data_IF_674323539779
#
_entry.id   IF_674323539779
#
_cell.length_a   1.000
_cell.length_b   1.000
_cell.length_c   1.000
_cell.angle_alpha   90.00
_cell.angle_beta   90.00
_cell.angle_gamma   90.00
#
_symmetry.space_group_name_H-M   'P 1'
#
loop_
_entity.id
_entity.type
_entity.pdbx_description
1 polymer ?
#
# COMPACT_ATOMS: atom_id res chain seq x y z
N UNK A 1 -4.01 -24.71 26.73
CA UNK A 1 -3.90 -23.50 26.21
C UNK A 1 -3.02 -22.64 25.67
N UNK A 2 -3.13 -22.39 24.26
CA UNK A 2 -2.11 -21.31 23.83
C UNK A 2 -2.41 -20.67 23.21
N UNK A 3 -2.40 -18.87 23.21
CA UNK A 3 -3.19 -18.01 22.80
C UNK A 3 -2.23 -17.18 21.88
N UNK A 4 -2.53 -16.98 20.59
CA UNK A 4 -1.77 -15.80 19.96
C UNK A 4 -2.36 -15.23 18.87
N UNK A 5 -1.72 -13.51 18.24
CA UNK A 5 -2.73 -12.98 17.15
C UNK A 5 -1.88 -13.94 15.99
N UNK A 6 -3.10 -13.49 15.34
CA UNK A 6 -3.02 -15.09 13.88
C UNK A 6 -1.78 -13.75 13.37
N UNK A 7 -1.30 -14.01 12.32
CA UNK A 7 0.08 -13.58 10.91
C UNK A 7 -1.08 -12.08 10.16
N UNK A 8 -2.34 -12.51 10.02
CA UNK A 8 -3.05 -11.68 9.25
C UNK A 8 -4.43 -11.94 9.81
N UNK A 9 -5.38 -10.18 9.54
CA UNK A 9 -6.65 -10.18 10.13
C UNK A 9 -7.49 -11.32 9.23
N UNK A 10 -8.37 -11.90 10.38
CA UNK A 10 -8.81 -13.11 9.40
C UNK A 10 -8.43 -14.79 9.16
N UNK A 11 -6.90 -14.52 9.49
CA UNK A 11 -6.11 -15.66 9.08
C UNK A 11 -6.20 -15.90 7.68
N UNK A 12 -6.21 -14.61 6.66
CA UNK A 12 -6.70 -14.81 4.98
C UNK A 12 -5.24 -14.05 4.63
N UNK A 13 -4.62 -14.63 3.74
CA UNK A 13 -3.58 -13.34 3.08
C UNK A 13 -4.09 -12.40 2.41
N UNK A 14 -3.42 -11.13 2.74
CA UNK A 14 -3.69 -10.04 2.14
C UNK A 14 -3.10 -9.86 0.71
N UNK A 15 -3.81 -10.07 -0.21
CA UNK A 15 -3.67 -8.82 -1.43
C UNK A 15 -3.99 -7.67 -1.40
N UNK A 16 -2.77 -7.45 -2.55
CA UNK A 16 -3.11 -5.82 -2.64
C UNK A 16 -1.98 -5.68 -3.50
N UNK A 17 -1.84 -3.91 -4.34
CA UNK A 17 -1.28 -3.56 -5.36
C UNK A 17 -1.08 -2.23 -5.40
N UNK A 18 0.29 -1.94 -5.51
CA UNK A 18 1.13 -0.58 -5.10
C UNK A 18 0.68 -0.09 -6.88
N UNK A 19 0.49 1.45 -7.39
CA UNK A 19 0.30 1.89 -8.09
C UNK A 19 1.15 3.13 -8.05
N UNK A 20 2.62 2.84 -8.49
CA UNK A 20 3.32 3.93 -8.54
C UNK A 20 3.54 4.92 -9.99
N UNK A 21 4.17 6.33 -9.91
CA UNK A 21 3.98 7.21 -10.91
C UNK A 21 2.68 7.86 -11.02
N UNK A 22 1.88 7.29 -11.08
CA UNK A 22 0.27 7.95 -10.95
C UNK A 22 0.47 9.51 -10.46
N UNK A 23 -0.62 10.10 -11.58
CA UNK A 23 -0.91 11.86 -11.00
C UNK A 23 -1.83 12.29 -12.12
N UNK A 24 -1.88 13.29 -11.68
CA UNK A 24 -3.17 14.51 -12.47
C UNK A 24 -2.85 14.08 -14.08
N UNK A 25 -3.19 13.54 -14.95
CA UNK A 25 -3.46 13.52 -16.08
C UNK A 25 -1.96 13.20 -17.01
N UNK A 26 -0.98 13.87 -16.20
CA UNK A 26 0.64 13.63 -16.81
C UNK A 26 1.37 12.28 -16.43
N UNK A 27 2.06 12.21 -17.98
CA UNK A 27 2.45 11.21 -17.91
C UNK A 27 3.99 11.73 -17.11
N UNK A 28 4.57 10.82 -15.91
CA UNK A 28 5.59 11.13 -15.58
C UNK A 28 6.56 10.65 -15.95
N UNK A 29 6.48 9.14 -16.66
CA UNK A 29 7.95 8.75 -17.13
C UNK A 29 8.21 9.23 -18.70
N UNK A 30 7.52 10.32 -19.19
CA UNK A 30 7.79 11.25 -20.83
C UNK A 30 8.66 12.30 -20.01
N UNK A 31 8.21 13.11 -19.31
CA UNK A 31 9.47 13.92 -18.72
C UNK A 31 10.59 13.27 -18.09
N UNK A 32 10.46 12.36 -17.38
CA UNK A 32 11.91 12.11 -16.41
C UNK A 32 12.81 11.18 -17.46
N UNK A 33 12.34 10.30 -18.78
CA UNK A 33 13.47 10.12 -19.21
C UNK A 33 13.76 11.21 -20.34
N UNK A 34 13.08 12.56 -20.47
CA UNK A 34 13.53 13.18 -21.34
C UNK A 34 14.60 14.09 -20.82
N UNK A 35 14.43 14.33 -19.41
CA UNK A 35 15.50 15.18 -18.30
C UNK A 35 16.57 14.17 -18.06
N UNK A 36 16.07 13.07 -18.21
CA UNK A 36 17.00 11.64 -17.25
C UNK A 36 18.22 11.34 -18.86
N UNK A 37 17.83 10.92 -19.89
CA UNK A 37 18.63 11.15 -21.16
C UNK A 37 20.06 11.48 -21.42
N UNK A 38 19.55 13.05 -21.60
CA UNK A 38 21.27 14.02 -21.29
C UNK A 38 22.04 13.51 -19.97
N UNK A 39 21.41 13.33 -18.99
CA UNK A 39 22.53 13.21 -17.66
C UNK A 39 23.16 11.51 -17.48
N UNK A 40 22.35 10.82 -18.12
CA UNK A 40 23.15 9.24 -17.83
C UNK A 40 23.53 8.71 -19.52
N UNK A 41 23.23 9.40 -20.91
CA UNK A 41 22.97 8.96 -21.75
C UNK A 41 22.51 7.47 -22.25
N UNK A 42 21.61 7.16 -21.59
CA UNK A 42 20.81 5.86 -22.21
C UNK A 42 19.93 5.94 -23.43
N UNK A 43 19.87 6.95 -23.84
CA UNK A 43 19.17 6.84 -24.66
C UNK A 43 17.53 6.39 -24.91
N UNK A 44 16.82 6.57 -24.07
CA UNK A 44 15.28 6.06 -23.52
C UNK A 44 14.45 6.61 -24.83
N UNK A 45 13.41 5.70 -25.54
CA UNK A 45 12.69 6.38 -26.53
C UNK A 45 11.37 7.07 -25.68
N UNK A 46 11.97 8.44 -25.25
CA UNK A 46 11.02 9.33 -24.71
C UNK A 46 9.68 9.89 -25.56
N UNK A 47 9.96 10.13 -26.91
CA UNK A 47 9.31 11.00 -27.52
C UNK A 47 8.48 9.57 -28.55
N UNK A 48 8.07 8.57 -28.13
CA UNK A 48 7.38 7.73 -28.21
C UNK A 48 6.20 7.34 -27.04
N UNK A 49 6.41 7.94 -25.92
CA UNK A 49 5.52 7.61 -24.76
C UNK A 49 4.38 8.96 -24.39
N UNK A 50 3.24 8.65 -24.43
CA UNK A 50 2.26 10.03 -24.41
C UNK A 50 2.83 11.16 -22.81
N UNK A 51 2.59 12.74 -23.74
CA UNK A 51 3.18 13.49 -22.10
C UNK A 51 1.51 13.22 -21.17
N UNK A 52 0.42 12.78 -21.45
CA UNK A 52 -0.51 12.38 -20.85
C UNK A 52 -0.84 11.45 -20.71
N UNK A 53 -1.96 10.63 -19.66
CA UNK A 53 -2.60 9.87 -19.50
C UNK A 53 -4.04 10.37 -19.51
N UNK A 54 -4.88 9.74 -19.90
CA UNK A 54 -6.50 10.13 -20.12
C UNK A 54 -7.47 10.07 -19.27
N UNK A 55 -8.01 10.39 -18.47
CA UNK A 55 -9.09 10.23 -17.30
C UNK A 55 -9.92 9.61 -17.79
N UNK A 56 -10.49 9.22 -18.92
CA UNK A 56 -11.27 8.22 -18.93
C UNK A 56 -10.51 6.44 -18.65
N UNK A 57 -9.05 6.49 -18.86
CA UNK A 57 -8.15 5.03 -18.61
C UNK A 57 -8.41 5.21 -16.78
N UNK A 58 -8.36 6.01 -16.20
CA UNK A 58 -8.39 5.79 -14.75
C UNK A 58 -9.50 5.93 -14.08
N UNK A 59 -10.91 6.58 -15.10
CA UNK A 59 -11.87 6.39 -14.57
C UNK A 59 -12.06 4.83 -14.62
N UNK A 60 -11.96 3.94 -15.76
CA UNK A 60 -12.20 2.77 -16.26
C UNK A 60 -11.32 1.67 -15.55
N UNK A 61 -10.33 2.22 -14.76
CA UNK A 61 -9.68 1.71 -14.08
C UNK A 61 -9.85 0.89 -12.64
N UNK A 62 -10.81 2.65 -12.10
CA UNK A 62 -10.78 2.46 -11.12
C UNK A 62 -12.57 1.86 -10.33
N UNK A 63 -12.85 2.32 -11.36
CA UNK A 63 -14.54 1.04 -11.98
C UNK A 63 -13.96 -0.21 -11.96
N UNK A 64 -13.47 -1.06 -12.54
CA UNK A 64 -12.89 -2.23 -12.48
C UNK A 64 -12.49 -2.69 -11.52
N UNK A 65 -11.47 -1.84 -10.65
CA UNK A 65 -11.33 -2.60 -8.77
C UNK A 65 -12.52 -2.32 -8.44
N UNK A 66 -13.14 -1.16 -8.29
CA UNK A 66 -14.35 -1.24 -7.00
C UNK A 66 -15.49 -2.45 -7.44
N UNK A 67 -15.39 -2.71 -9.12
CA UNK A 67 -16.61 -4.01 -9.27
C UNK A 67 -16.24 -5.20 -8.85
N UNK A 68 -14.51 -5.34 -8.77
CA UNK A 68 -13.64 -6.36 -8.39
C UNK A 68 -12.95 -6.88 -6.81
N UNK A 69 -13.83 -5.72 -5.99
CA UNK A 69 -13.27 -5.58 -4.83
C UNK A 69 -11.74 -5.22 -4.69
N UNK A 70 -11.11 -4.53 -5.97
CA UNK A 70 -9.40 -4.98 -5.87
C UNK A 70 -8.91 -3.56 -4.97
N UNK A 71 -7.42 -3.50 -3.73
CA UNK A 71 -7.56 -2.63 -2.94
C UNK A 71 -6.06 -2.23 -3.12
N UNK A 72 -5.87 -1.36 -2.80
CA UNK A 72 -4.27 -1.27 -2.64
C UNK A 72 -3.78 0.08 -2.29
N UNK A 73 -2.94 0.84 -2.84
CA UNK A 73 -2.35 2.27 -2.78
C UNK A 73 -1.92 2.87 -4.23
N UNK A 74 -2.26 4.13 -4.11
CA UNK A 74 -1.85 4.69 -5.85
C UNK A 74 -1.67 5.94 -5.49
N UNK A 75 -0.38 6.46 -5.86
CA UNK A 75 0.55 7.42 -5.94
C UNK A 75 -0.30 8.25 -6.54
N UNK A 76 0.18 9.82 -5.95
CA UNK A 76 -0.48 11.00 -6.03
C UNK A 76 1.21 11.96 -6.47
N UNK A 77 1.64 11.87 -7.16
CA UNK A 77 2.66 13.07 -7.44
C UNK A 77 2.54 14.40 -7.00
N UNK A 78 2.83 15.12 -5.91
CA UNK A 78 2.00 16.78 -5.72
C UNK A 78 2.83 17.37 -6.79
N UNK A 79 4.12 17.57 -7.28
CA UNK A 79 4.23 18.80 -8.68
C UNK A 79 5.04 17.92 -9.46
N UNK A 80 4.39 17.39 -10.08
CA UNK A 80 4.95 16.29 -11.20
C UNK A 80 5.64 16.81 -12.06
N UNK A 81 7.08 16.33 -12.19
CA UNK A 81 8.24 16.45 -12.76
C UNK A 81 8.32 18.02 -12.73
N UNK A 82 8.04 18.91 -11.97
CA UNK A 82 8.69 20.11 -11.41
C UNK A 82 7.86 21.10 -12.19
N UNK A 83 6.26 20.53 -13.29
CA UNK A 83 5.38 21.18 -13.96
C UNK A 83 4.69 22.80 -13.51
N UNK A 84 4.27 22.53 -11.86
CA UNK A 84 3.23 23.03 -11.06
C UNK A 84 2.72 22.20 -10.17
N UNK A 85 2.13 22.64 -8.78
CA UNK A 85 2.15 21.75 -7.75
C UNK A 85 0.52 21.35 -7.72
N UNK A 86 -0.07 20.25 -7.30
CA UNK A 86 -2.00 19.90 -8.08
C UNK A 86 -3.01 20.75 -7.27
N UNK A 87 -1.76 21.37 -6.06
CA UNK A 87 -3.35 22.47 -5.31
C UNK A 87 -3.34 23.62 -5.46
N UNK A 88 -2.74 24.04 -6.98
CA UNK A 88 -2.54 25.43 -7.58
C UNK A 88 -2.73 25.70 -8.73
N UNK A 89 -3.24 24.26 -9.85
CA UNK A 89 -3.63 23.91 -10.63
C UNK A 89 -2.07 23.93 -11.65
N UNK A 90 -1.74 22.86 -12.58
CA UNK A 90 -0.93 22.64 -13.22
C UNK A 90 -1.81 23.16 -14.68
N UNK A 91 -0.41 23.92 -15.47
CA UNK A 91 -0.83 25.16 -16.33
C UNK A 91 -0.77 24.31 -17.53
N UNK A 92 -0.60 22.99 -17.49
CA UNK A 92 -0.85 22.10 -18.94
C UNK A 92 -2.79 22.01 -19.17
N UNK A 93 -3.36 21.77 -17.87
CA UNK A 93 -4.49 21.70 -18.05
C UNK A 93 -5.51 22.88 -17.53
N UNK A 94 -6.94 22.40 -18.23
CA UNK A 94 -7.59 23.78 -17.65
C UNK A 94 -8.22 23.33 -15.41
N UNK A 95 -8.43 24.62 -15.44
CA UNK A 95 -9.22 23.88 -13.97
C UNK A 95 -10.07 22.85 -13.79
N UNK A 96 -11.12 22.73 -15.40
CA UNK A 96 -12.11 22.33 -15.31
C UNK A 96 -11.02 20.64 -15.66
N UNK A 97 -10.37 20.50 -16.40
CA UNK A 97 -9.87 19.28 -16.79
C UNK A 97 -9.31 18.71 -15.24
N UNK A 98 -8.49 19.63 -14.67
CA UNK A 98 -7.76 18.86 -13.37
C UNK A 98 -9.21 18.39 -12.32
N UNK A 99 -10.14 19.47 -11.93
CA UNK A 99 -11.34 19.41 -11.31
C UNK A 99 -12.08 17.91 -11.42
N UNK A 100 -11.50 17.77 -12.22
CA UNK A 100 -12.69 16.25 -13.01
C UNK A 100 -11.94 15.05 -12.62
N UNK A 101 -10.53 15.04 -12.92
CA UNK A 101 -9.70 14.06 -12.73
C UNK A 101 -9.47 13.76 -11.18
N UNK A 102 -9.52 15.44 -10.17
CA UNK A 102 -9.02 14.83 -8.39
C UNK A 102 -10.41 14.62 -8.12
N UNK A 103 -11.80 15.01 -8.42
CA UNK A 103 -12.94 14.35 -8.32
C UNK A 103 -13.28 12.90 -9.12
N UNK A 104 -12.58 13.14 -9.93
CA UNK A 104 -13.21 10.94 -9.76
C UNK A 104 -11.82 10.60 -8.81
N UNK A 105 -10.64 10.97 -8.72
CA UNK A 105 -9.71 10.33 -7.52
C UNK A 105 -10.58 10.05 -6.31
N UNK A 106 -11.15 11.24 -5.85
CA UNK A 106 -11.76 11.10 -4.64
C UNK A 106 -12.75 10.17 -4.28
N UNK A 107 -13.86 9.93 -5.64
CA UNK A 107 -14.78 9.49 -5.61
C UNK A 107 -14.87 8.09 -5.83
N UNK A 108 -13.74 7.27 -7.00
CA UNK A 108 -13.34 6.23 -7.56
C UNK A 108 -12.38 5.44 -7.13
N UNK A 109 -11.18 6.41 -6.45
CA UNK A 109 -9.67 5.51 -6.35
C UNK A 109 -9.68 5.70 -4.89
N UNK A 110 -10.01 6.75 -4.02
CA UNK A 110 -9.87 6.69 -2.61
C UNK A 110 -10.44 5.37 -1.76
N UNK A 111 -12.01 5.08 -2.32
CA UNK A 111 -12.67 3.93 -1.52
C UNK A 111 -11.80 2.74 -1.49
N UNK A 112 -11.01 2.51 -2.57
CA UNK A 112 -10.44 1.12 -2.74
C UNK A 112 -8.80 1.11 -2.28
N UNK A 113 -8.61 2.52 -2.35
CA UNK A 113 -6.71 2.96 -2.37
C UNK A 113 -6.29 3.76 -1.32
N UNK A 114 -5.30 3.90 -0.83
CA UNK A 114 -5.16 4.49 -0.74
C UNK A 114 -4.33 5.45 -0.81
N UNK A 115 -4.05 7.26 -0.33
CA UNK A 115 -3.24 7.98 -1.17
C UNK A 115 -1.85 7.94 -0.74
N UNK A 116 -0.83 7.85 -1.11
CA UNK A 116 0.64 8.61 -0.73
C UNK A 116 1.42 9.48 -2.32
N UNK A 117 1.66 10.75 -1.53
CA UNK A 117 2.78 11.30 -2.17
C UNK A 117 4.18 10.44 -2.86
N UNK A 118 4.29 10.44 -4.08
CA UNK A 118 5.86 10.10 -4.20
C UNK A 118 6.90 10.50 -4.45
N UNK A 119 7.19 11.46 -3.15
CA UNK A 119 7.80 12.76 -2.81
C UNK A 119 6.94 13.71 -3.38
N UNK A 120 7.97 15.34 -3.60
CA UNK A 120 7.59 16.20 -4.35
C UNK A 120 7.54 16.49 -5.62
N UNK A 121 8.36 15.72 -6.41
CA UNK A 121 8.76 15.90 -8.17
C UNK A 121 8.96 14.64 -8.96
N UNK A 122 9.01 13.73 -8.54
CA UNK A 122 9.40 12.14 -8.78
C UNK A 122 10.60 12.46 -9.98
N UNK A 123 11.84 13.90 -9.15
CA UNK A 123 12.42 14.50 -10.37
C UNK A 123 13.48 14.57 -9.84
N UNK A 124 13.94 16.19 -9.92
CA UNK A 124 14.97 16.87 -9.36
C UNK A 124 14.55 17.47 -7.76
N UNK A 125 15.00 17.31 -6.83
CA UNK A 125 14.96 17.65 -5.41
C UNK A 125 14.69 19.05 -5.53
N UNK A 126 13.75 19.49 -4.73
CA UNK A 126 13.35 21.26 -5.15
C UNK A 126 13.16 21.87 -3.58
N UNK A 127 13.59 23.33 -3.34
CA UNK A 127 13.24 23.86 -2.23
C UNK A 127 11.73 23.56 -1.89
N UNK A 128 11.24 23.18 -0.84
CA UNK A 128 9.76 23.19 -0.43
C UNK A 128 8.77 24.20 -0.31
N UNK A 129 9.71 25.62 0.13
CA UNK A 129 8.96 26.62 0.20
C UNK A 129 8.62 27.20 -1.34
N UNK A 130 10.02 27.22 -2.49
CA UNK A 130 9.70 28.14 -3.01
C UNK A 130 9.55 26.74 -4.59
N UNK A 131 9.79 25.60 -4.79
CA UNK A 131 9.27 24.69 -5.78
C UNK A 131 10.57 25.12 -6.68
N UNK A 132 11.36 25.48 -6.37
CA UNK A 132 13.11 25.53 -7.38
C UNK A 132 13.76 24.65 -7.23
N UNK A 133 14.27 23.96 -8.51
CA UNK A 133 15.56 23.04 -7.84
C UNK A 133 16.48 23.50 -7.27
N UNK A 134 17.14 22.87 -6.16
CA UNK A 134 17.95 23.13 -5.68
C UNK A 134 19.46 23.37 -5.93
N UNK A 135 20.30 23.78 -6.15
CA UNK A 135 21.26 24.45 -7.22
C UNK A 135 22.64 22.51 -7.49
N UNK A 136 22.34 21.77 -6.03
CA UNK A 136 23.08 20.88 -6.39
C UNK A 136 23.02 20.19 -7.30
N UNK A 137 21.11 20.30 -8.11
CA UNK A 137 20.86 19.58 -9.15
C UNK A 137 20.84 17.78 -8.93
N UNK A 138 20.66 18.17 -7.63
CA UNK A 138 20.26 16.05 -6.82
C UNK A 138 18.95 15.85 -7.61
N UNK A 139 19.28 14.18 -7.76
CA UNK A 139 17.59 13.61 -8.30
C UNK A 139 16.54 12.98 -6.94
N UNK A 140 15.75 12.85 -6.35
CA UNK A 140 15.02 12.26 -5.93
C UNK A 140 15.16 10.83 -5.71
N UNK A 141 15.45 10.26 -7.07
CA UNK A 141 15.49 8.79 -7.29
C UNK A 141 17.08 8.27 -7.05
N UNK A 142 18.03 9.26 -6.79
CA UNK A 142 19.43 8.73 -7.41
C UNK A 142 20.42 9.11 -6.19
N UNK A 143 20.41 10.64 -5.82
CA UNK A 143 21.33 11.50 -4.99
C UNK A 143 20.83 10.92 -4.03
N UNK A 144 19.38 11.24 -3.43
CA UNK A 144 18.68 10.89 -2.30
C UNK A 144 18.50 9.59 -1.80
N UNK A 145 19.18 8.58 -3.17
CA UNK A 145 18.81 6.64 -2.27
C UNK A 145 19.64 7.06 -0.95
N UNK A 146 20.69 7.88 -0.52
CA UNK A 146 20.99 8.36 0.25
C UNK A 146 20.78 9.32 0.86
N UNK A 147 19.60 9.77 1.99
CA UNK A 147 19.13 11.23 2.31
C UNK A 147 20.43 11.82 3.15
N UNK A 148 20.07 12.75 3.27
CA UNK A 148 21.29 14.08 4.09
C UNK A 148 20.30 13.82 5.57
N UNK A 149 21.12 12.99 6.22
CA UNK A 149 20.35 12.80 7.84
C UNK A 149 21.01 13.73 8.64
N UNK A 150 22.12 14.71 8.63
CA UNK A 150 22.31 15.67 9.46
C UNK A 150 21.13 16.62 9.30
N UNK A 151 20.19 16.52 7.84
CA UNK A 151 19.35 17.83 7.49
C UNK A 151 18.01 17.26 7.82
N UNK A 152 17.73 17.00 9.11
CA UNK A 152 16.74 15.61 9.32
C UNK A 152 15.16 17.13 9.41
N UNK A 153 15.19 18.11 9.89
CA UNK A 153 14.64 19.02 9.55
C UNK A 153 13.80 19.63 8.08
N UNK A 154 14.93 19.48 7.20
CA UNK A 154 14.78 19.75 5.65
C UNK A 154 13.85 18.29 5.16
N UNK A 155 14.97 17.61 5.13
CA UNK A 155 14.17 15.79 4.60
C UNK A 155 12.62 15.70 5.28
N UNK A 156 12.29 16.17 6.41
CA UNK A 156 11.16 15.91 6.87
C UNK A 156 10.19 17.37 6.33
N UNK A 157 10.34 18.42 6.56
CA UNK A 157 10.08 19.52 5.80
C UNK A 157 9.21 18.82 4.87
N UNK A 158 10.39 18.74 3.62
CA UNK A 158 10.46 18.24 2.14
C UNK A 158 8.90 17.07 2.23
N UNK A 159 9.43 16.20 3.00
CA UNK A 159 8.14 15.34 3.05
C UNK A 159 6.75 15.92 3.74
N UNK A 160 6.45 16.49 4.51
CA UNK A 160 5.56 17.43 4.57
C UNK A 160 4.70 17.74 3.99
N UNK A 161 5.41 18.83 2.68
CA UNK A 161 4.75 19.45 2.42
C UNK A 161 4.54 18.91 0.70
N UNK A 162 5.24 17.60 0.27
CA UNK A 162 4.69 16.30 -0.23
C UNK A 162 3.78 16.05 0.38
N UNK A 163 3.28 15.78 1.34
CA UNK A 163 1.53 15.31 2.19
C UNK A 163 0.96 16.44 2.05
N UNK A 164 1.16 17.36 2.29
CA UNK A 164 0.30 18.77 2.69
C UNK A 164 -0.49 19.15 0.99
N UNK A 165 0.28 19.32 0.05
CA UNK A 165 -0.26 19.52 -1.32
C UNK A 165 -1.35 18.28 -1.75
N UNK A 166 -0.98 17.02 -1.46
CA UNK A 166 -1.88 15.85 -1.81
C UNK A 166 -3.09 16.21 -0.55
N UNK A 167 -2.81 16.50 0.71
CA UNK A 167 -4.33 16.72 1.54
C UNK A 167 -4.50 17.77 0.82
N UNK A 168 -4.70 19.31 0.49
CA UNK A 168 -5.16 19.69 0.23
C UNK A 168 -5.69 20.11 -1.17
N UNK A 169 -5.61 18.96 -1.94
CA UNK A 169 -6.73 18.62 -3.22
C UNK A 169 -8.14 17.14 -2.16
N UNK A 170 -7.95 17.06 -0.97
CA UNK A 170 -8.95 16.46 -0.63
C UNK A 170 -8.18 15.08 -0.49
N UNK A 171 -7.22 14.64 -0.64
CA UNK A 171 -7.17 13.82 -0.80
C UNK A 171 -6.14 12.89 0.07
N UNK A 172 -6.44 12.31 1.35
CA UNK A 172 -5.52 12.66 2.98
C UNK A 172 -4.20 11.24 2.68
N UNK A 173 -3.28 11.75 3.08
CA UNK A 173 -2.04 10.72 2.91
C UNK A 173 -1.74 9.28 3.88
N UNK A 174 -2.00 8.32 3.59
CA UNK A 174 -1.96 7.22 4.57
C UNK A 174 -0.74 6.43 4.74
N UNK A 175 0.32 7.25 3.75
CA UNK A 175 1.56 6.78 4.03
C UNK A 175 2.33 7.85 2.92
N UNK A 176 4.02 7.49 2.74
CA UNK A 176 4.25 7.54 1.73
C UNK A 176 5.08 6.45 0.49
N UNK A 177 5.62 7.27 -0.71
CA UNK A 177 6.25 5.95 -1.54
C UNK A 177 7.41 7.12 -2.03
N UNK A 178 8.47 6.08 -2.02
CA UNK A 178 9.87 6.16 -2.28
C UNK A 178 9.92 6.35 -4.07
N UNK A 179 10.02 7.66 -4.57
CA UNK A 179 10.45 7.13 -5.94
C UNK A 179 11.73 7.05 -5.99
N UNK A 180 11.68 5.52 -6.86
CA UNK A 180 12.85 5.01 -7.18
C UNK A 180 13.51 4.49 -6.15
N UNK A 181 14.93 5.54 -6.11
CA UNK A 181 16.19 4.96 -5.35
C UNK A 181 15.75 5.77 -3.46
N UNK A 182 15.07 6.99 -3.91
CA UNK A 182 14.83 7.64 -2.52
C UNK A 182 15.12 6.81 -1.09
N UNK A 183 15.45 7.19 0.07
CA UNK A 183 15.99 6.82 1.07
C UNK A 183 16.27 5.10 1.19
N UNK A 184 16.63 4.54 0.50
CA UNK A 184 17.06 3.52 0.07
C UNK A 184 17.88 2.87 0.88
N UNK A 185 19.14 3.96 1.15
CA UNK A 185 20.40 3.54 2.01
C UNK A 185 20.40 4.23 3.41
N UNK A 186 19.31 4.23 3.34
CA UNK A 186 19.25 5.18 4.76
C UNK A 186 17.40 5.09 5.43
N UNK A 187 17.18 3.55 5.68
CA UNK A 187 15.80 3.31 5.52
C UNK A 187 15.21 3.33 6.91
N UNK A 188 16.01 3.25 7.89
CA UNK A 188 15.58 3.80 9.46
C UNK A 188 15.11 5.37 9.46
N UNK A 189 16.09 6.18 9.09
CA UNK A 189 16.09 7.28 8.91
C UNK A 189 14.54 8.06 8.36
N UNK A 190 14.76 7.14 6.99
CA UNK A 190 13.72 7.84 6.15
C UNK A 190 12.29 7.23 6.67
N UNK A 191 12.25 6.15 7.03
CA UNK A 191 10.88 5.69 8.48
C UNK A 191 10.41 6.74 9.22
N UNK A 192 11.89 7.31 10.02
CA UNK A 192 11.64 8.29 11.27
C UNK A 192 10.92 9.43 9.89
N UNK A 193 11.22 10.21 9.45
CA UNK A 193 11.59 11.48 8.91
C UNK A 193 9.60 11.16 8.32
N UNK A 194 9.55 10.08 7.09
CA UNK A 194 8.45 9.79 7.00
C UNK A 194 6.67 9.56 7.88
N UNK A 195 7.31 9.07 8.73
CA UNK A 195 6.53 9.11 9.75
C UNK A 195 6.14 10.03 10.94
N UNK A 196 7.07 10.96 10.81
CA UNK A 196 7.14 12.21 11.44
C UNK A 196 6.18 13.43 10.90
N UNK A 197 6.90 13.56 9.09
CA UNK A 197 6.26 14.34 8.61
C UNK A 197 4.49 13.66 8.40
N UNK A 198 4.00 12.74 7.68
CA UNK A 198 3.09 11.88 7.57
C UNK A 198 2.05 12.53 9.14
N UNK A 199 2.56 12.56 10.21
CA UNK A 199 1.61 12.74 11.82
C UNK A 199 1.42 13.90 11.49
N UNK A 200 2.25 14.79 11.09
CA UNK A 200 2.21 16.39 11.20
C UNK A 200 1.24 17.28 10.27
N UNK A 201 0.87 16.64 9.25
CA UNK A 201 0.30 16.69 7.93
C UNK A 201 -1.64 16.40 8.48
N UNK A 202 -2.20 14.88 9.11
CA UNK A 202 -2.68 13.72 9.06
C UNK A 202 -3.49 13.41 10.38
N UNK A 203 -2.74 13.71 11.19
CA UNK A 203 -2.66 12.82 12.59
C UNK A 203 -2.84 11.78 12.92
N UNK A 204 -2.21 10.92 11.65
CA UNK A 204 -2.51 9.31 11.40
C UNK A 204 -1.40 8.68 12.08
N UNK A 205 -1.77 8.11 13.19
CA UNK A 205 -0.91 7.38 14.74
C UNK A 205 0.12 6.25 13.64
N UNK A 206 -0.15 5.89 12.76
CA UNK A 206 0.56 4.61 12.16
C UNK A 206 0.60 4.75 10.64
N UNK A 207 1.24 5.92 10.18
CA UNK A 207 1.54 5.65 8.84
C UNK A 207 2.24 4.87 8.04
N UNK A 208 2.83 4.60 6.82
CA UNK A 208 3.06 3.52 6.48
C UNK A 208 4.04 4.45 5.17
N UNK A 209 4.92 3.56 4.48
CA UNK A 209 6.11 4.06 3.87
C UNK A 209 6.29 2.84 2.71
N UNK A 210 6.36 3.33 1.55
CA UNK A 210 6.54 2.04 0.64
C UNK A 210 8.08 2.49 -0.21
N UNK A 211 8.93 1.46 -0.02
CA UNK A 211 10.35 1.41 -0.31
C UNK A 211 10.68 0.46 -1.01
N UNK A 212 10.88 -1.01 -0.20
CA UNK A 212 11.30 -2.33 -0.42
C UNK A 212 10.44 -3.06 -1.62
N UNK A 213 11.16 -3.78 -2.55
CA UNK A 213 10.62 -5.10 -3.11
C UNK A 213 11.75 -5.97 -3.40
N UNK A 214 10.82 -6.97 -2.69
CA UNK A 214 11.57 -8.58 -3.07
C UNK A 214 10.92 -9.49 -3.72
N UNK A 215 11.34 -10.01 -5.03
CA UNK A 215 11.33 -10.76 -6.10
C UNK A 215 10.86 -12.18 -5.87
N UNK A 216 11.79 -12.35 -4.54
CA UNK A 216 11.75 -13.88 -3.59
C UNK A 216 11.82 -14.31 -2.40
N UNK A 217 11.64 -15.22 -2.17
CA UNK A 217 11.53 -15.45 -0.60
C UNK A 217 10.29 -15.17 0.22
N UNK A 218 10.49 -15.19 1.90
CA UNK A 218 9.35 -14.52 2.71
C UNK A 218 9.17 -12.81 2.49
N UNK A 219 7.89 -12.26 2.52
CA UNK A 219 7.77 -10.88 2.67
C UNK A 219 7.13 -10.75 4.04
N UNK A 220 7.91 -9.75 4.50
CA UNK A 220 7.91 -9.35 5.79
C UNK A 220 7.30 -7.95 6.19
N UNK A 221 6.94 -8.05 6.94
CA UNK A 221 5.59 -6.46 7.44
C UNK A 221 5.57 -5.63 8.50
N UNK A 222 7.05 -5.27 8.01
CA UNK A 222 7.86 -4.50 9.47
C UNK A 222 7.58 -3.39 10.16
N UNK A 223 7.72 -3.32 11.26
CA UNK A 223 7.17 -2.11 12.26
C UNK A 223 8.38 -1.45 12.86
N UNK A 224 8.37 -0.25 12.38
CA UNK A 224 9.40 0.53 12.62
C UNK A 224 8.53 1.97 13.59
N UNK A 225 9.70 2.59 14.74
CA UNK A 225 9.66 3.26 15.59
C UNK A 225 7.85 2.94 16.62
N UNK A 226 8.04 2.16 16.92
CA UNK A 226 7.13 1.66 17.72
C UNK A 226 6.94 1.91 19.14
N UNK A 227 5.95 2.86 19.09
CA UNK A 227 5.79 3.72 21.25
C UNK A 227 4.60 3.43 21.51
N UNK A 228 4.67 2.50 22.31
CA UNK A 228 3.00 1.51 23.13
C UNK A 228 2.50 2.62 24.04
N UNK A 229 2.94 3.78 24.31
CA UNK A 229 2.78 4.86 25.04
C UNK A 229 1.97 5.74 24.32
N UNK A 230 2.50 6.22 23.41
CA UNK A 230 1.70 7.01 22.53
C UNK A 230 0.83 6.31 21.96
N UNK A 231 0.49 5.25 21.25
CA UNK A 231 0.08 4.51 20.40
C UNK A 231 0.20 5.01 19.18
N UNK A 232 1.49 5.03 18.79
CA UNK A 232 2.32 5.63 17.20
C UNK A 232 3.46 4.44 16.80
N UNK A 233 3.70 4.29 15.94
CA UNK A 233 4.33 3.57 14.69
C UNK A 233 4.63 3.98 13.81
N UNK A 234 5.24 3.21 12.54
CA UNK A 234 5.40 3.68 11.44
C UNK A 234 5.70 2.02 10.81
N UNK A 235 4.46 1.97 9.48
CA UNK A 235 4.44 0.85 8.77
C UNK A 235 5.28 0.26 7.73
N UNK A 236 5.44 -0.47 7.46
CA UNK A 236 6.79 -0.61 5.63
C UNK A 236 5.57 -1.75 4.93
N UNK A 237 5.25 -1.27 4.34
CA UNK A 237 4.70 -2.17 3.22
C UNK A 237 5.41 -2.59 1.74
N UNK A 238 5.79 -4.09 1.98
CA UNK A 238 6.88 -4.38 0.92
C UNK A 238 6.51 -5.18 -0.17
N UNK A 239 6.49 -4.37 -2.00
CA UNK A 239 5.94 -5.62 -2.89
C UNK A 239 6.76 -6.69 -2.72
N UNK A 240 6.14 -7.52 -3.54
CA UNK A 240 6.22 -8.92 -3.57
C UNK A 240 6.43 -9.59 -4.65
N UNK A 241 6.38 -8.84 -5.63
CA UNK A 241 6.80 -9.18 -6.90
C UNK A 241 7.25 -8.17 -7.80
N UNK A 242 7.62 -8.21 -8.75
CA UNK A 242 7.94 -7.67 -10.28
C UNK A 242 7.05 -6.64 -10.90
N UNK A 243 7.46 -5.54 -11.60
CA UNK A 243 6.30 -4.86 -12.25
C UNK A 243 6.61 -5.83 -13.66
N UNK A 244 5.76 -6.64 -13.80
CA UNK A 244 5.47 -7.45 -15.16
C UNK A 244 3.87 -6.96 -15.97
N UNK A 245 3.64 -5.90 -15.60
CA UNK A 245 2.32 -5.02 -15.86
C UNK A 245 3.10 -3.96 -17.20
N UNK A 246 4.05 -4.29 -17.81
CA UNK A 246 4.58 -3.05 -18.93
C UNK A 246 6.15 -2.69 -18.41
N UNK A 247 6.28 -3.03 -17.06
CA UNK A 247 7.72 -1.99 -16.19
C UNK A 247 7.11 -0.13 -16.54
N UNK A 248 7.89 0.26 -15.58
CA UNK A 248 8.60 1.46 -15.73
C UNK A 248 8.46 2.22 -16.94
N UNK A 249 8.98 2.03 -17.92
CA UNK A 249 9.57 2.24 -18.81
C UNK A 249 8.17 2.68 -19.67
N UNK A 250 7.07 2.23 -19.72
CA UNK A 250 5.39 1.63 -20.67
C UNK A 250 5.57 1.31 -21.88
N UNK A 251 6.94 0.34 -21.97
CA UNK A 251 7.05 -0.11 -23.51
C UNK A 251 7.56 -1.46 -23.39
N UNK A 252 7.84 -2.26 -21.94
CA UNK A 252 7.97 -3.47 -22.04
C UNK A 252 6.92 -4.13 -22.35
N UNK A 253 7.15 -5.87 -21.92
CA UNK A 253 6.38 -6.58 -22.69
C UNK A 253 5.28 -6.89 -20.88
N UNK A 254 4.32 -6.87 -20.73
CA UNK A 254 3.83 -7.31 -19.50
C UNK A 254 3.21 -8.88 -19.80
N UNK A 255 2.97 -9.78 -18.62
CA UNK A 255 3.42 -11.31 -18.28
C UNK A 255 2.06 -11.65 -17.49
N UNK A 256 0.79 -11.87 -17.57
CA UNK A 256 0.00 -12.12 -16.27
C UNK A 256 0.56 -13.46 -15.71
N UNK A 257 1.40 -15.00 -16.16
CA UNK A 257 1.71 -15.88 -15.88
C UNK A 257 2.94 -15.58 -14.96
N UNK A 258 3.77 -14.53 -14.81
CA UNK A 258 4.82 -14.39 -13.86
C UNK A 258 4.05 -14.03 -12.61
N UNK A 259 2.70 -13.88 -12.54
CA UNK A 259 1.85 -13.59 -11.27
C UNK A 259 1.37 -14.97 -10.70
N UNK A 260 0.34 -15.00 -12.39
CA UNK A 260 -0.26 -16.49 -11.82
C UNK A 260 -0.65 -17.12 -13.12
N UNK A 261 0.04 -18.37 -13.64
CA UNK A 261 -0.14 -19.02 -14.50
C UNK A 261 -1.88 -19.10 -14.54
N UNK A 262 -2.24 -19.87 -15.97
CA UNK A 262 -3.22 -20.21 -16.49
C UNK A 262 -4.07 -21.14 -15.65
N UNK A 263 -2.67 -22.36 -15.53
CA UNK A 263 -3.88 -23.59 -14.35
C UNK A 263 -3.98 -23.24 -13.01
N UNK A 264 -3.43 -21.93 -12.21
CA UNK A 264 -3.21 -21.17 -11.28
C UNK A 264 -2.86 -21.93 -10.13
N UNK A 265 -1.77 -22.41 -10.90
CA UNK A 265 -0.57 -22.98 -9.78
C UNK A 265 0.37 -22.81 -10.11
N UNK A 266 0.73 -22.10 -10.88
CA UNK A 266 2.56 -21.34 -11.15
C UNK A 266 2.40 -20.05 -10.86
N UNK A 267 3.33 -19.42 -10.47
CA UNK A 267 3.51 -18.09 -10.75
C UNK A 267 3.96 -17.83 -9.24
N UNK A 268 4.12 -16.17 -8.98
CA UNK A 268 4.58 -15.43 -7.56
C UNK A 268 3.68 -15.56 -6.79
N UNK A 269 2.32 -15.17 -7.04
CA UNK A 269 1.07 -15.23 -6.58
C UNK A 269 0.61 -16.97 -5.64
N UNK A 270 0.31 -17.81 -6.23
CA UNK A 270 0.30 -19.09 -5.58
C UNK A 270 1.07 -19.49 -4.19
N UNK A 271 3.02 -19.34 -5.13
CA UNK A 271 3.71 -19.63 -4.00
C UNK A 271 3.60 -18.71 -2.63
N UNK A 272 3.48 -17.18 -2.69
CA UNK A 272 2.61 -16.32 -1.64
C UNK A 272 1.76 -16.89 -0.79
N UNK A 273 0.37 -16.89 -1.49
CA UNK A 273 -0.63 -17.67 -0.88
C UNK A 273 -0.73 -18.82 -0.25
N UNK A 274 0.24 -20.04 -0.64
CA UNK A 274 0.37 -21.27 -0.38
C UNK A 274 1.04 -20.96 1.18
N UNK A 275 2.00 -20.64 0.83
CA UNK A 275 3.14 -19.94 2.26
C UNK A 275 2.46 -18.56 3.28
N UNK A 276 1.53 -18.55 2.91
CA UNK A 276 0.93 -17.42 4.04
C UNK A 276 1.35 -15.72 4.07
N UNK A 277 2.18 -15.98 2.81
CA UNK A 277 3.02 -14.51 2.86
C UNK A 277 2.01 -13.62 2.11
N UNK A 278 2.04 -12.23 3.16
CA UNK A 278 1.39 -10.92 2.08
C UNK A 278 2.01 -11.06 0.14
N UNK A 279 0.82 -10.95 -0.53
CA UNK A 279 0.79 -11.48 -1.84
C UNK A 279 0.24 -9.50 -1.91
N UNK A 280 1.66 -8.44 -2.15
CA UNK A 280 1.53 -7.32 -2.50
C UNK A 280 2.36 -7.44 -4.13
N UNK A 281 1.42 -6.57 -4.75
CA UNK A 281 1.78 -6.74 -6.55
C UNK A 281 2.19 -5.05 -6.41
N UNK A 282 3.18 -5.02 -7.49
CA UNK A 282 3.72 -3.62 -8.23
C UNK A 282 3.77 -3.20 -9.09
N UNK A 283 3.02 -1.68 -10.20
CA UNK A 283 3.18 -1.62 -11.09
C UNK A 283 3.40 -0.34 -11.13
N UNK A 284 3.99 0.18 -12.15
CA UNK A 284 4.18 1.84 -12.32
C UNK A 284 3.04 2.20 -13.50
N UNK A 285 2.15 3.57 -13.17
CA UNK A 285 0.98 3.98 -14.02
C UNK A 285 1.12 3.86 -15.55
N UNK A 286 2.33 4.42 -15.73
CA UNK A 286 3.06 3.92 -17.73
C UNK A 286 3.07 2.94 -18.18
N UNK A 287 3.55 1.77 -17.54
CA UNK A 287 3.41 0.23 -17.71
C UNK A 287 2.61 -0.11 -18.08
N UNK A 288 1.01 0.42 -17.12
CA UNK A 288 -0.11 -0.15 -16.82
C UNK A 288 -0.61 0.56 -18.17
N UNK A 289 -0.54 1.91 -18.29
CA UNK A 289 -1.12 2.22 -19.49
C UNK A 289 -0.77 1.89 -21.04
N UNK A 290 0.61 1.84 -21.06
CA UNK A 290 1.36 1.49 -22.08
C UNK A 290 1.44 2.95 -23.41
N UNK A 291 1.93 2.55 -24.54
CA UNK A 291 2.08 4.00 -25.32
C UNK A 291 1.15 4.25 -25.87
N UNK A 292 -0.03 3.69 -26.13
CA UNK A 292 -1.26 4.70 -26.03
C UNK A 292 -2.25 3.94 -25.80
N UNK A 293 -3.79 4.57 -26.10
CA UNK A 293 -4.55 4.45 -25.12
C UNK A 293 -5.03 2.55 -26.20
N UNK A 294 -5.14 2.39 -27.17
CA UNK A 294 -4.70 1.39 -27.84
C UNK A 294 -3.98 -0.26 -27.28
N UNK A 295 -2.86 0.24 -26.15
CA UNK A 295 -1.71 -0.59 -26.15
C UNK A 295 -2.58 -1.65 -24.48
N UNK A 296 -2.82 -0.52 -23.72
CA UNK A 296 -3.11 -1.11 -22.68
C UNK A 296 -3.12 -2.77 -22.02
N UNK A 297 -1.89 -2.90 -22.26
CA UNK A 297 -1.25 -4.64 -22.29
C UNK A 297 -1.18 -4.68 -20.57
N UNK A 298 -0.80 -4.01 -20.08
CA UNK A 298 -0.32 -3.97 -18.56
C UNK A 298 -1.85 -3.95 -18.12
N UNK A 299 -2.79 -3.43 -18.26
CA UNK A 299 -4.22 -3.62 -17.48
C UNK A 299 -4.88 -4.52 -18.10
N UNK A 300 -4.68 -5.07 -18.90
CA UNK A 300 -5.41 -6.31 -19.84
C UNK A 300 -4.94 -7.57 -18.84
N UNK A 301 -3.37 -7.30 -18.82
CA UNK A 301 -2.60 -8.40 -17.88
C UNK A 301 -3.25 -8.57 -16.24
N UNK A 302 -3.19 -7.30 -15.92
CA UNK A 302 -3.54 -6.97 -14.95
C UNK A 302 -5.14 -7.72 -14.48
N UNK A 303 -6.19 -7.30 -15.05
CA UNK A 303 -7.70 -8.10 -15.06
C UNK A 303 -7.43 -9.09 -15.48
N UNK A 304 -6.07 -10.01 -15.88
CA UNK A 304 -5.75 -11.66 -16.26
C UNK A 304 -5.69 -12.29 -14.61
N UNK A 305 -4.82 -11.30 -14.08
CA UNK A 305 -4.07 -11.84 -13.13
C UNK A 305 -5.56 -12.09 -11.87
N UNK A 306 -6.09 -10.69 -11.61
CA UNK A 306 -7.34 -10.58 -11.13
C UNK A 306 -8.40 -11.61 -11.13
N UNK A 307 -8.85 -12.23 -12.53
CA UNK A 307 -9.97 -13.23 -12.47
C UNK A 307 -9.11 -14.31 -12.40
N UNK A 308 -7.48 -14.41 -12.63
CA UNK A 308 -7.33 -16.24 -11.78
C UNK A 308 -7.21 -16.02 -10.70
N UNK A 309 -6.94 -14.93 -10.02
CA UNK A 309 -6.75 -14.63 -8.80
C UNK A 309 -8.57 -15.11 -8.17
N UNK A 310 -9.24 -14.83 -8.35
CA UNK A 310 -10.93 -14.74 -8.47
C UNK A 310 -10.94 -16.71 -8.58
N UNK A 311 -10.22 -16.96 -9.42
CA UNK A 311 -10.88 -18.16 -10.45
C UNK A 311 -10.37 -19.25 -8.95
N UNK A 312 -8.97 -19.04 -8.26
CA UNK A 312 -8.41 -19.81 -7.54
C UNK A 312 -8.66 -19.68 -6.03
N UNK A 313 -9.47 -18.73 -5.72
CA UNK A 313 -10.08 -18.69 -4.46
C UNK A 313 -11.56 -18.02 -4.34
N UNK A 314 -12.60 -18.72 -5.14
CA UNK A 314 -13.97 -18.32 -5.45
C UNK A 314 -14.48 -17.59 -4.39
N UNK A 315 -14.73 -18.40 -2.62
CA UNK A 315 -15.25 -17.66 -1.86
C UNK A 315 -14.40 -16.99 -1.23
N UNK A 316 -13.17 -16.67 -1.64
CA UNK A 316 -12.46 -15.88 -0.58
C UNK A 316 -11.86 -16.44 1.02
N UNK A 317 -11.58 -17.56 0.85
CA UNK A 317 -11.47 -18.41 2.03
C UNK A 317 -9.97 -18.37 2.39
N UNK A 318 -8.95 -17.79 1.33
CA UNK A 318 -7.75 -17.84 1.76
C UNK A 318 -7.05 -16.29 1.71
N UNK A 319 -7.72 -15.81 0.61
CA UNK A 319 -7.35 -14.61 0.58
C UNK A 319 -8.46 -13.22 1.26
N UNK A 320 -7.94 -12.44 0.99
CA UNK A 320 -8.89 -10.65 0.93
C UNK A 320 -7.69 -9.69 0.32
N UNK A 321 -8.58 -9.15 -0.63
CA UNK A 321 -7.96 -7.74 -1.11
C UNK A 321 -8.00 -6.40 -0.02
N UNK A 322 -6.99 -6.02 0.21
CA UNK A 322 -6.37 -5.05 1.60
C UNK A 322 -6.05 -3.47 0.69
N UNK A 323 -6.31 -2.65 1.28
CA UNK A 323 -5.50 -1.42 1.17
C UNK A 323 -3.95 -1.78 2.16
N UNK A 324 -2.65 -0.89 2.16
CA UNK A 324 -1.48 -1.22 2.27
C UNK A 324 -1.66 -0.44 3.87
N UNK A 325 -2.55 0.27 3.71
CA UNK A 325 -2.55 0.76 5.42
C UNK A 325 -3.36 -0.28 6.09
N UNK A 326 -3.99 -0.77 5.66
CA UNK A 326 -4.56 -2.27 6.56
C UNK A 326 -3.86 -3.14 6.94
N UNK A 327 -2.99 -3.61 6.22
CA UNK A 327 -2.00 -4.73 6.04
C UNK A 327 -0.80 -3.95 7.50
N UNK A 328 -0.34 -3.06 7.15
CA UNK A 328 0.43 -2.70 8.05
C UNK A 328 -0.07 -2.16 9.27
N UNK A 329 -1.13 -1.42 9.36
CA UNK A 329 -2.02 -1.06 10.84
C UNK A 329 -1.96 -2.87 11.44
N UNK A 330 -2.40 -3.61 10.87
CA UNK A 330 -2.61 -4.64 11.54
C UNK A 330 -1.52 -5.48 11.99
N UNK A 331 -0.27 -5.27 10.96
CA UNK A 331 1.53 -5.44 11.55
C UNK A 331 1.61 -4.43 12.88
N UNK A 332 1.31 -3.48 13.08
CA UNK A 332 1.62 -2.68 13.97
C UNK A 332 1.16 -2.98 15.20
N UNK A 333 -0.27 -3.49 14.94
CA UNK A 333 -1.42 -3.92 16.15
C UNK A 333 -0.51 -4.90 16.74
N UNK A 334 -0.56 -5.68 16.15
CA UNK A 334 -0.05 -7.73 16.52
C UNK A 334 1.45 -7.28 16.95
N UNK A 335 2.26 -6.38 16.70
CA UNK A 335 3.68 -6.27 17.30
C UNK A 335 4.06 -5.60 18.19
N UNK A 336 2.94 -4.64 18.95
CA UNK A 336 2.69 -3.79 20.22
C UNK A 336 1.75 -4.27 21.00
N UNK A 337 0.78 -5.53 20.69
CA UNK A 337 -0.22 -6.17 21.15
C UNK A 337 0.70 -6.80 22.57
N UNK A 338 -0.11 -6.81 23.63
CA UNK A 338 0.60 -7.87 25.12
C UNK A 338 -0.89 -8.59 25.04
N UNK A 339 -0.33 -9.93 25.53
CA UNK A 339 -1.29 -10.90 25.54
C UNK A 339 -1.01 -11.53 27.18
N UNK A 340 -2.02 -11.67 27.68
CA UNK A 340 -1.71 -12.16 29.29
C UNK A 340 -2.98 -13.54 29.70
N UNK A 341 -2.85 -14.11 29.55
CA UNK A 341 -3.53 -15.42 29.87
C UNK A 341 -3.61 -15.89 31.74
N UNK A 342 -5.39 -15.96 31.84
CA UNK A 342 -5.16 -16.29 33.31
C UNK A 342 -6.51 -16.96 33.39
N UNK A 343 -6.79 -18.10 34.25
CA UNK A 343 -7.93 -18.69 34.08
C UNK A 343 -9.23 -19.09 33.09
N UNK A 344 -8.55 -19.39 31.84
CA UNK A 344 -9.53 -19.30 30.99
C UNK A 344 -9.69 -18.00 29.90
N UNK A 345 -9.71 -16.89 30.84
CA UNK A 345 -9.23 -15.61 30.19
C UNK A 345 -8.16 -14.63 29.40
N UNK A 346 -8.27 -14.45 28.63
CA UNK A 346 -7.18 -13.75 27.95
C UNK A 346 -7.55 -12.55 28.05
N UNK A 347 -6.74 -11.65 28.19
CA UNK A 347 -6.31 -10.17 28.18
C UNK A 347 -5.49 -9.71 27.27
N UNK A 348 -5.97 -8.66 26.36
CA UNK A 348 -5.32 -7.43 25.57
C UNK A 348 -5.16 -6.33 26.42
N UNK A 349 -3.56 -6.12 25.71
CA UNK A 349 -3.28 -4.54 25.87
C UNK A 349 -3.24 -4.68 24.23
N UNK A 350 -3.74 -3.17 24.04
CA UNK A 350 -3.68 -3.16 22.11
C UNK A 350 -3.53 -1.48 22.18
N UNK A 351 -2.01 -0.92 22.17
CA UNK A 351 -1.92 0.30 22.41
C UNK A 351 -2.42 0.95 20.82
N UNK A 352 -2.63 -0.06 19.55
CA UNK A 352 -2.93 0.09 18.21
C UNK A 352 -3.77 -0.83 18.14
N UNK A 353 -5.62 -0.48 17.08
CA UNK A 353 -6.39 -1.21 17.14
C UNK A 353 -6.39 -1.04 15.47
N UNK A 354 -6.52 -2.03 14.89
CA UNK A 354 -6.86 -2.19 13.52
C UNK A 354 -8.24 -3.42 13.90
N UNK A 355 -9.18 -3.46 12.70
CA UNK A 355 -10.13 -4.23 12.40
C UNK A 355 -9.80 -5.83 12.38
N UNK A 356 -10.87 -6.56 12.94
CA UNK A 356 -10.76 -8.02 12.31
C UNK A 356 -9.45 -8.71 12.55
N UNK A 357 -9.09 -8.25 14.19
CA UNK A 357 -8.01 -8.72 15.07
C UNK A 357 -8.76 -10.20 15.05
N UNK A 358 -7.72 -11.32 14.76
CA UNK A 358 -7.74 -12.69 14.92
C UNK A 358 -6.58 -13.63 16.21
N UNK A 359 -7.42 -13.95 17.09
CA UNK A 359 -6.87 -14.91 18.08
C UNK A 359 -6.44 -16.27 17.68
N UNK A 360 -5.81 -16.90 17.42
CA UNK A 360 -5.72 -18.26 17.19
C UNK A 360 -5.23 -19.24 18.65
N UNK A 361 -6.26 -19.72 18.95
CA UNK A 361 -6.13 -21.02 20.73
C UNK A 361 -5.86 -21.95 20.26
N UNK A 362 -4.71 -22.85 20.70
CA UNK A 362 -4.28 -23.99 20.78
C UNK A 362 -4.40 -24.61 21.48
N UNK A 363 -4.19 -26.32 21.94
CA UNK A 363 -4.27 -26.96 22.93
C UNK A 363 -5.69 -26.82 23.88
N UNK A 364 -6.59 -26.53 23.71
CA UNK A 364 -7.46 -26.23 24.01
C UNK A 364 -9.14 -26.73 23.39
N UNK A 365 -10.00 -27.51 23.87
CA UNK A 365 -11.07 -27.98 22.64
C UNK A 365 -12.00 -26.64 23.23
N UNK A 366 -12.32 -25.76 22.05
CA UNK A 366 -13.03 -24.25 22.54
C UNK A 366 -14.29 -24.96 22.39
N UNK A 367 -15.32 -24.52 23.17
CA UNK A 367 -16.59 -24.83 22.81
C UNK A 367 -17.50 -23.40 22.75
N UNK A 368 -16.94 -22.60 23.24
CA UNK A 368 -16.89 -20.99 22.57
C UNK A 368 -16.20 -20.03 22.98
N UNK A 369 -16.08 -18.48 22.40
CA UNK A 369 -15.55 -17.55 23.04
C UNK A 369 -16.59 -16.03 22.72
N UNK A 370 -15.86 -15.50 24.25
CA UNK A 370 -16.60 -14.17 24.25
C UNK A 370 -15.89 -13.15 24.20
N UNK A 371 -16.01 -12.11 23.87
CA UNK A 371 -15.14 -10.94 24.00
C UNK A 371 -15.88 -9.53 24.36
N UNK A 372 -15.54 -9.00 25.62
CA UNK A 372 -15.85 -8.02 26.04
C UNK A 372 -17.13 -8.38 26.82
N UNK A 373 -17.46 -9.69 27.31
CA UNK A 373 -18.83 -10.42 27.94
C UNK A 373 -19.79 -10.53 26.41
N UNK A 374 -19.62 -10.25 25.50
CA UNK A 374 -20.46 -10.76 24.41
C UNK A 374 -20.16 -11.85 23.56
N UNK A 375 -20.50 -12.99 23.26
CA UNK A 375 -20.45 -14.10 22.60
C UNK A 375 -20.21 -14.02 20.66
N UNK A 376 -19.17 -14.85 20.16
CA UNK A 376 -18.99 -14.74 19.17
C UNK A 376 -19.87 -15.88 18.61
N UNK A 377 -20.36 -15.71 17.39
CA UNK A 377 -20.99 -16.66 16.51
C UNK A 377 -20.23 -17.74 15.91
N UNK A 378 -20.15 -19.08 15.75
CA UNK A 378 -19.55 -19.98 15.35
C UNK A 378 -19.78 -20.29 14.01
N UNK A 379 -18.91 -19.64 12.99
CA UNK A 379 -19.06 -19.87 11.69
C UNK A 379 -18.82 -21.10 11.08
N UNK A 380 -19.89 -21.57 10.11
CA UNK A 380 -20.29 -22.66 9.41
C UNK A 380 -18.93 -23.31 8.29
N UNK A 381 -18.05 -22.00 8.15
CA UNK A 381 -16.53 -22.29 7.51
C UNK A 381 -15.96 -21.08 7.66
N UNK A 382 -15.06 -21.77 6.47
CA UNK A 382 -13.89 -19.94 6.42
C UNK A 382 -14.45 -18.85 5.75
N UNK A 383 -15.42 -18.99 4.40
CA UNK A 383 -16.39 -18.95 3.50
C UNK A 383 -17.05 -17.32 4.35
N UNK A 384 -17.36 -17.91 5.86
CA UNK A 384 -18.66 -17.38 6.59
C UNK A 384 -17.70 -16.79 7.82
N UNK A 385 -16.43 -16.96 7.83
CA UNK A 385 -15.51 -16.10 9.17
C UNK A 385 -15.54 -14.64 8.84
N UNK A 386 -15.52 -13.95 9.80
CA UNK A 386 -15.08 -12.52 9.77
C UNK A 386 -15.63 -11.95 11.16
N UNK A 387 -15.45 -11.33 10.94
CA UNK A 387 -15.16 -10.38 12.81
C UNK A 387 -16.92 -10.55 13.82
N UNK A 388 -16.50 -10.81 14.77
CA UNK A 388 -18.05 -11.37 15.70
C UNK A 388 -18.03 -13.00 15.57
N UNK A 389 -17.06 -13.67 14.36
CA UNK A 389 -17.46 -15.12 14.61
C UNK A 389 -16.16 -15.84 15.21
N UNK A 390 -16.16 -17.18 15.97
CA UNK A 390 -15.28 -18.06 15.68
C UNK A 390 -15.28 -19.03 14.49
N UNK A 391 -14.15 -19.83 14.41
CA UNK A 391 -14.35 -21.22 13.67
C UNK A 391 -13.39 -22.30 14.12
N UNK A 392 -13.51 -23.39 14.20
CA UNK A 392 -12.45 -24.60 14.56
C UNK A 392 -11.52 -25.28 13.50
N UNK A 393 -10.53 -25.19 13.27
CA UNK A 393 -9.94 -25.81 12.16
C UNK A 393 -8.46 -25.96 12.42
N UNK A 394 -8.16 -27.20 11.94
CA UNK A 394 -6.51 -27.48 11.71
C UNK A 394 -6.07 -28.22 13.21
N UNK A 395 -6.93 -27.93 14.08
CA UNK A 395 -6.55 -28.64 15.49
C UNK A 395 -6.05 -26.70 16.26
N UNK A 396 -6.49 -25.82 15.83
CA UNK A 396 -7.13 -24.90 16.65
C UNK A 396 -8.07 -23.63 16.31
N UNK A 397 -8.87 -23.38 17.12
CA UNK A 397 -9.34 -22.33 17.45
C UNK A 397 -9.14 -20.60 16.43
N UNK A 398 -9.81 -20.15 15.55
CA UNK A 398 -9.69 -18.71 15.31
C UNK A 398 -10.96 -17.89 15.97
N UNK A 399 -10.51 -16.76 16.10
CA UNK A 399 -11.40 -16.31 16.75
C UNK A 399 -11.47 -14.54 16.43
N UNK A 400 -12.36 -14.24 15.50
CA UNK A 400 -12.24 -12.50 15.10
C UNK A 400 -13.27 -11.93 15.48
N UNK A 401 -12.83 -10.65 15.87
CA UNK A 401 -13.22 -9.41 16.10
C UNK A 401 -12.82 -8.02 15.92
N UNK A 402 -14.00 -6.70 16.50
CA UNK A 402 -12.82 -5.73 16.56
C UNK A 402 -12.45 -5.40 17.85
N UNK A 403 -11.31 -4.82 17.95
CA UNK A 403 -11.23 -4.10 19.50
C UNK A 403 -11.84 -3.15 19.67
N UNK A 404 -12.60 -2.90 20.54
CA UNK A 404 -13.52 -1.69 21.21
C UNK A 404 -12.90 -0.70 22.15
N UNK A 405 -11.49 -1.08 22.30
CA UNK A 405 -11.04 -0.24 23.34
C UNK A 405 -9.14 -0.86 22.89
N UNK A 406 -8.25 -0.22 24.02
CA UNK A 406 -6.87 -0.40 24.57
C UNK A 406 -6.96 -2.10 24.74
N UNK A 407 -7.73 -1.97 25.82
CA UNK A 407 -8.33 -2.90 26.89
C UNK A 407 -9.28 -3.82 26.50
N UNK A 408 -9.03 -5.36 26.05
CA UNK A 408 -9.87 -6.34 25.41
C UNK A 408 -9.96 -7.18 26.43
N UNK A 409 -11.14 -8.29 27.11
CA UNK A 409 -10.95 -9.04 27.65
C UNK A 409 -11.78 -10.33 26.54
N UNK A 410 -10.66 -11.38 26.68
CA UNK A 410 -11.13 -12.56 25.91
C UNK A 410 -11.82 -13.79 26.91
N UNK A 411 -12.95 -14.42 26.82
CA UNK A 411 -13.08 -15.49 27.63
C UNK A 411 -13.73 -17.10 26.63
N UNK A 412 -12.21 -18.00 27.12
CA UNK A 412 -12.56 -19.14 25.99
C UNK A 412 -13.18 -20.12 26.56
N UNK A 413 -14.47 -20.44 25.87
CA UNK A 413 -15.04 -21.73 26.98
C UNK A 413 -15.00 -22.82 26.25
N UNK A 414 -14.57 -23.91 27.57
CA UNK A 414 -13.46 -25.29 26.78
C UNK A 414 -14.25 -26.49 27.65
#
# INVERSE_FOLDING_TARGET
MHVEIARHALDKVPLSIIFDDSTVLVNLNYFWMRDRNPVDGLGRRWEDVPVVHPESFTREFAEFCLEHGVRGKFSVVPNPAGLGRIDQGLPLFSTEQQESWLRMCREAIVPAYDITPEMITHTVVVDPKTMQPLDTGEWEQYEWSTLPVEEEEFVTEYIRVACEIVQNVGMTPEGVTSPGGFGGRTLAFYAKVAGIANRQVTGNPTPYFFKRVTGEGPVETPVWYADRDAGTAVGEIIASTGDWTGSWEGYREADADKYITADLQGGRLPELIDTGQPAVLISHWQGFYGMHDEDRRGYNAFKTVVHRLKERDPDGERTQWRKCSEITNYACQREMAEITEADGAVDLDLPVQAPELTLRVTGAAVRGVSVDGADLTRAAGRSSFRSGTFIEEEGATLAAFDPSGRATSVTVHT
#
